data_IF_185462770575
#
_entry.id   IF_185462770575
#
_cell.length_a   1.000
_cell.length_b   1.000
_cell.length_c   1.000
_cell.angle_alpha   90.00
_cell.angle_beta   90.00
_cell.angle_gamma   90.00
#
_symmetry.space_group_name_H-M   'P 1'
#
loop_
_entity.id
_entity.type
_entity.pdbx_description
1 polymer ?
#
# COMPACT_ATOMS: atom_id res chain seq x y z
N UNK A 1 -57.76 -68.68 -18.02
CA UNK A 1 -57.71 -67.23 -18.40
C UNK A 1 -59.13 -66.17 -18.47
N UNK A 2 -58.74 -64.84 -18.10
CA UNK A 2 -59.59 -63.48 -17.35
C UNK A 2 -59.53 -63.85 -15.99
N UNK A 3 -58.28 -63.41 -14.92
CA UNK A 3 -58.29 -63.09 -14.03
C UNK A 3 -57.09 -61.86 -13.51
N UNK A 4 -57.14 -61.40 -14.71
CA UNK A 4 -55.39 -60.37 -14.13
C UNK A 4 -55.86 -58.58 -14.42
N UNK A 5 -57.34 -58.56 -14.63
CA UNK A 5 -57.89 -56.81 -15.06
C UNK A 5 -57.54 -56.06 -13.83
N UNK A 6 -57.65 -56.37 -12.30
CA UNK A 6 -58.30 -55.51 -11.58
C UNK A 6 -57.24 -55.23 -10.21
N UNK A 7 -56.09 -56.05 -10.24
CA UNK A 7 -54.94 -55.46 -9.32
C UNK A 7 -54.34 -54.35 -10.23
N UNK A 8 -54.19 -54.28 -11.61
CA UNK A 8 -53.29 -53.75 -12.39
C UNK A 8 -54.23 -52.19 -12.35
N UNK A 9 -55.63 -52.15 -12.19
CA UNK A 9 -56.31 -50.88 -12.17
C UNK A 9 -56.04 -49.76 -10.70
N UNK A 10 -56.02 -50.68 -9.50
CA UNK A 10 -55.59 -49.87 -8.52
C UNK A 10 -54.57 -49.58 -8.23
N UNK A 11 -53.49 -50.42 -8.92
CA UNK A 11 -51.95 -50.13 -8.87
C UNK A 11 -51.78 -48.70 -9.44
N UNK A 12 -52.45 -48.45 -10.67
CA UNK A 12 -52.00 -47.14 -11.41
C UNK A 12 -52.55 -45.83 -10.89
N UNK A 13 -53.93 -45.83 -10.34
CA UNK A 13 -54.61 -45.01 -9.51
C UNK A 13 -53.90 -44.92 -8.14
N UNK A 14 -53.23 -45.59 -8.18
CA UNK A 14 -52.57 -45.59 -6.03
C UNK A 14 -51.18 -44.66 -6.84
N UNK A 15 -50.83 -44.97 -7.84
CA UNK A 15 -49.04 -43.82 -8.42
C UNK A 15 -49.82 -42.61 -9.31
N UNK A 16 -50.87 -42.92 -9.81
CA UNK A 16 -51.66 -41.44 -9.94
C UNK A 16 -51.60 -40.75 -8.96
N UNK A 17 -52.44 -40.82 -7.84
CA UNK A 17 -53.05 -40.36 -6.49
C UNK A 17 -51.70 -39.73 -6.04
N UNK A 18 -50.30 -40.89 -6.04
CA UNK A 18 -49.33 -40.61 -5.37
C UNK A 18 -48.12 -39.05 -6.35
N UNK A 19 -48.28 -39.75 -7.26
CA UNK A 19 -47.67 -38.34 -8.77
C UNK A 19 -48.47 -37.13 -8.29
N UNK A 20 -49.66 -36.79 -8.10
CA UNK A 20 -50.45 -35.67 -7.96
C UNK A 20 -50.02 -35.27 -6.61
N UNK A 21 -50.23 -35.64 -5.84
CA UNK A 21 -49.81 -35.48 -4.48
C UNK A 21 -48.22 -34.64 -4.17
N UNK A 22 -47.29 -35.55 -4.98
CA UNK A 22 -45.64 -35.13 -4.87
C UNK A 22 -45.82 -34.00 -5.83
N UNK A 23 -46.37 -33.94 -6.90
CA UNK A 23 -46.73 -32.66 -7.63
C UNK A 23 -46.80 -30.87 -7.15
N UNK A 24 -48.19 -31.22 -6.20
CA UNK A 24 -48.78 -30.60 -5.50
C UNK A 24 -48.12 -29.71 -4.39
N UNK A 25 -47.50 -30.66 -3.46
CA UNK A 25 -46.20 -30.43 -2.46
C UNK A 25 -44.97 -29.94 -2.94
N UNK A 26 -44.64 -30.10 -4.09
CA UNK A 26 -43.23 -29.63 -5.27
C UNK A 26 -43.66 -28.24 -5.48
N UNK A 27 -44.78 -27.69 -5.61
CA UNK A 27 -45.50 -26.57 -6.05
C UNK A 27 -45.46 -25.80 -4.90
N UNK A 28 -45.72 -26.14 -4.03
CA UNK A 28 -45.68 -25.42 -2.68
C UNK A 28 -44.78 -24.88 -2.07
N UNK A 29 -43.65 -26.20 -2.20
CA UNK A 29 -42.34 -25.91 -1.97
C UNK A 29 -41.87 -25.00 -2.44
N UNK A 30 -42.09 -24.75 -3.80
CA UNK A 30 -41.45 -23.96 -4.93
C UNK A 30 -42.03 -22.25 -4.46
N UNK A 31 -43.73 -22.17 -4.13
CA UNK A 31 -43.83 -20.98 -3.86
C UNK A 31 -43.61 -21.03 -2.31
N UNK A 32 -42.98 -21.34 -1.61
CA UNK A 32 -42.29 -20.93 -0.58
C UNK A 32 -41.06 -20.67 -0.42
N UNK A 33 -40.43 -21.39 -1.43
CA UNK A 33 -38.75 -20.65 -1.88
C UNK A 33 -38.77 -19.37 -2.64
N UNK A 34 -39.80 -19.53 -2.97
CA UNK A 34 -39.95 -18.04 -3.81
C UNK A 34 -40.45 -17.03 -3.03
N UNK A 35 -41.53 -17.18 -2.25
CA UNK A 35 -41.79 -16.05 -1.45
C UNK A 35 -40.57 -15.79 0.11
N UNK A 36 -39.80 -16.92 0.18
CA UNK A 36 -38.43 -16.67 1.12
C UNK A 36 -37.62 -16.22 0.50
N UNK A 37 -37.39 -15.75 -0.62
CA UNK A 37 -36.17 -15.60 -1.42
C UNK A 37 -36.67 -14.08 -1.81
N UNK A 38 -37.80 -13.81 -2.07
CA UNK A 38 -38.52 -12.60 -2.14
C UNK A 38 -38.44 -11.72 -0.93
N UNK A 39 -39.11 -12.74 0.31
CA UNK A 39 -38.78 -11.98 1.52
C UNK A 39 -37.14 -11.43 2.08
N UNK A 40 -36.52 -12.45 1.57
CA UNK A 40 -34.84 -12.04 1.95
C UNK A 40 -34.23 -10.87 1.15
N UNK A 41 -34.91 -10.82 -0.08
CA UNK A 41 -34.48 -10.08 -1.24
C UNK A 41 -35.46 -8.32 -1.15
N UNK A 42 -36.23 -8.35 0.05
CA UNK A 42 -36.86 -6.97 0.65
C UNK A 42 -36.63 -6.75 1.86
N UNK A 43 -35.33 -7.32 2.79
CA UNK A 43 -35.12 -7.00 3.80
C UNK A 43 -33.66 -5.89 3.67
N UNK A 44 -33.67 -4.52 4.33
CA UNK A 44 -32.37 -3.21 3.91
C UNK A 44 -30.93 -4.06 3.84
N UNK A 45 -31.25 -4.84 5.08
CA UNK A 45 -30.07 -5.78 5.68
C UNK A 45 -29.16 -6.31 4.88
N UNK A 46 -29.45 -7.00 3.85
CA UNK A 46 -29.02 -7.90 2.77
C UNK A 46 -28.36 -6.71 1.38
N UNK A 47 -28.18 -6.03 1.65
CA UNK A 47 -27.85 -5.38 -0.10
C UNK A 47 -26.76 -4.84 0.63
N UNK A 48 -25.35 -4.78 1.96
CA UNK A 48 -23.96 -4.54 2.04
C UNK A 48 -23.82 -5.32 3.05
N UNK A 49 -23.00 -6.48 2.34
CA UNK A 49 -21.70 -7.24 3.69
C UNK A 49 -20.86 -5.96 4.25
N UNK A 50 -21.39 -4.60 3.73
CA UNK A 50 -20.05 -3.79 4.55
C UNK A 50 -20.13 -2.80 5.64
N UNK A 51 -19.79 -3.12 6.78
CA UNK A 51 -19.58 -2.19 8.22
C UNK A 51 -20.03 -0.99 8.14
N UNK A 52 -20.02 -0.09 6.73
CA UNK A 52 -20.16 1.33 6.53
C UNK A 52 -21.22 1.56 5.41
N UNK A 53 -21.60 0.62 5.13
CA UNK A 53 -22.93 1.13 4.18
C UNK A 53 -22.45 1.07 2.83
N UNK A 54 -20.87 1.77 2.33
CA UNK A 54 -20.84 1.69 1.28
C UNK A 54 -20.27 0.17 0.30
N UNK A 55 -20.88 -0.02 -0.60
CA UNK A 55 -20.39 -1.59 -1.24
C UNK A 55 -19.19 -1.66 -1.65
N UNK A 56 -18.00 -2.89 -1.34
CA UNK A 56 -16.93 -3.28 -2.07
C UNK A 56 -16.61 -2.83 -3.89
N UNK A 57 -17.81 -2.80 -4.32
CA UNK A 57 -17.16 -2.16 -5.99
C UNK A 57 -17.00 -0.69 -6.25
N UNK A 58 -17.75 0.18 -5.18
CA UNK A 58 -17.47 1.28 -5.25
C UNK A 58 -16.16 1.77 -4.35
N UNK A 59 -15.79 1.23 -3.45
CA UNK A 59 -14.94 1.06 -2.80
C UNK A 59 -13.46 1.30 -3.63
N UNK A 60 -13.70 -0.28 -4.62
CA UNK A 60 -12.94 -0.42 -5.60
C UNK A 60 -12.64 1.03 -7.01
N UNK A 61 -13.39 1.08 -7.22
CA UNK A 61 -14.31 2.43 -8.44
C UNK A 61 -13.51 3.60 -7.85
N UNK A 62 -13.34 3.80 -6.39
CA UNK A 62 -13.08 5.38 -5.90
C UNK A 62 -11.72 5.16 -5.67
N UNK A 63 -10.84 3.68 -5.51
CA UNK A 63 -9.49 3.70 -5.31
C UNK A 63 -8.67 3.78 -6.81
N UNK A 64 -9.24 3.11 -7.67
CA UNK A 64 -9.23 2.87 -9.01
C UNK A 64 -8.82 4.21 -10.07
N UNK A 65 -9.90 5.42 -9.53
CA UNK A 65 -9.76 6.24 -10.15
C UNK A 65 -9.03 7.35 -9.50
N UNK A 66 -8.73 7.59 -7.71
CA UNK A 66 -7.73 7.82 -7.93
C UNK A 66 -6.43 7.93 -7.85
N UNK A 67 -6.08 6.61 -8.35
CA UNK A 67 -4.82 6.35 -8.75
C UNK A 67 -5.01 6.39 -10.86
N UNK A 68 -5.50 6.59 -10.55
CA UNK A 68 -6.10 6.54 -12.30
C UNK A 68 -5.14 8.09 -12.94
N UNK A 69 -4.17 8.39 -13.77
CA UNK A 69 -3.72 9.33 -13.85
C UNK A 69 -3.18 10.69 -12.73
N UNK A 70 -2.51 9.90 -11.91
CA UNK A 70 -1.74 10.11 -10.77
C UNK A 70 -1.42 11.46 -10.69
N UNK A 71 -0.46 11.84 -12.09
CA UNK A 71 -0.12 13.17 -12.14
C UNK A 71 -0.71 14.45 -12.92
N UNK A 72 -2.10 13.58 -13.31
CA UNK A 72 -3.10 14.99 -13.62
C UNK A 72 -4.24 15.01 -12.98
N UNK A 73 -5.17 15.86 -13.10
CA UNK A 73 -6.11 16.35 -12.46
C UNK A 73 -7.17 15.11 -12.22
N UNK A 74 -8.01 15.21 -11.73
CA UNK A 74 -9.07 13.95 -11.00
C UNK A 74 -10.06 13.94 -12.51
N UNK A 75 -10.40 12.63 -12.97
CA UNK A 75 -10.95 12.46 -14.69
C UNK A 75 -12.58 11.67 -13.70
N UNK A 76 -12.47 11.72 -12.65
CA UNK A 76 -14.00 10.63 -12.67
C UNK A 76 -14.58 12.26 -11.94
N UNK A 77 -15.63 12.37 -12.02
CA UNK A 77 -16.48 13.40 -11.71
C UNK A 77 -17.03 13.78 -10.53
N UNK A 78 -17.60 12.35 -9.73
CA UNK A 78 -17.79 12.32 -8.42
C UNK A 78 -16.58 12.75 -7.41
N UNK A 79 -15.13 12.22 -7.69
CA UNK A 79 -14.29 12.35 -6.65
C UNK A 79 -14.25 13.51 -7.02
N UNK A 80 -14.07 14.66 -8.03
CA UNK A 80 -13.39 16.02 -8.56
C UNK A 80 -14.66 16.66 -7.69
N UNK A 81 -16.10 16.41 -7.94
CA UNK A 81 -16.96 17.29 -6.59
C UNK A 81 -16.54 17.43 -5.57
N UNK A 82 -15.70 15.98 -4.66
CA UNK A 82 -15.67 15.79 -3.43
C UNK A 82 -14.24 16.87 -3.08
N UNK A 83 -13.53 16.62 -4.31
CA UNK A 83 -12.23 17.28 -4.43
C UNK A 83 -12.17 18.62 -4.10
N UNK A 84 -13.32 19.63 -4.89
CA UNK A 84 -13.78 21.13 -5.07
C UNK A 84 -14.61 21.43 -3.82
N UNK A 85 -15.94 20.32 -3.32
CA UNK A 85 -17.08 20.93 -2.32
C UNK A 85 -16.21 20.56 -0.42
N UNK A 86 -15.20 19.96 -0.22
CA UNK A 86 -15.03 18.82 0.51
C UNK A 86 -14.23 20.29 1.77
N UNK A 87 -14.67 20.02 2.76
CA UNK A 87 -13.82 20.85 4.12
C UNK A 87 -13.24 19.98 5.11
N UNK A 88 -12.24 19.33 4.85
CA UNK A 88 -11.62 18.07 5.75
C UNK A 88 -11.69 18.50 7.16
N UNK A 89 -11.95 20.17 7.57
CA UNK A 89 -11.86 20.66 9.04
C UNK A 89 -13.35 21.14 9.19
N UNK A 90 -14.02 20.62 8.44
CA UNK A 90 -15.83 21.13 8.72
C UNK A 90 -16.97 20.47 9.29
N UNK A 91 -16.72 19.25 9.73
CA UNK A 91 -17.20 18.22 10.31
C UNK A 91 -16.03 17.15 11.38
N UNK A 92 -15.20 17.89 12.05
CA UNK A 92 -14.68 16.89 12.93
C UNK A 92 -14.98 15.39 13.37
N UNK A 93 -16.65 15.39 13.30
CA UNK A 93 -16.95 14.04 13.76
C UNK A 93 -16.69 12.75 13.00
N UNK A 94 -16.59 12.76 11.57
CA UNK A 94 -16.07 11.72 11.03
C UNK A 94 -14.43 11.02 11.04
N UNK A 95 -13.49 11.48 12.11
CA UNK A 95 -12.17 11.10 12.40
C UNK A 95 -12.07 10.11 13.80
N UNK A 96 -11.95 9.26 14.06
CA UNK A 96 -11.48 8.98 15.78
C UNK A 96 -11.13 9.59 16.58
N UNK A 97 -10.00 10.77 16.03
CA UNK A 97 -8.97 11.35 17.03
C UNK A 97 -9.80 12.77 17.39
N UNK A 98 -10.91 13.25 16.84
CA UNK A 98 -11.97 13.95 16.88
C UNK A 98 -10.82 15.61 16.03
N UNK A 99 -10.41 14.89 14.57
CA UNK A 99 -9.74 15.86 13.85
C UNK A 99 -8.63 16.44 14.24
N UNK A 100 -7.52 15.61 15.22
CA UNK A 100 -6.38 15.64 15.62
C UNK A 100 -5.47 15.97 14.15
N UNK A 101 -5.07 14.98 13.47
CA UNK A 101 -4.41 14.59 12.44
C UNK A 101 -4.60 15.42 11.62
N UNK A 102 -6.16 15.73 11.09
CA UNK A 102 -6.62 16.44 9.47
C UNK A 102 -6.26 17.82 10.13
N UNK A 103 -6.68 18.61 11.16
CA UNK A 103 -6.09 19.79 11.55
C UNK A 103 -4.28 20.29 11.51
N UNK A 104 -3.80 19.15 11.69
CA UNK A 104 -2.46 19.07 11.76
C UNK A 104 -2.05 19.06 10.18
N UNK A 105 -2.30 18.32 8.97
CA UNK A 105 -2.26 18.14 7.70
C UNK A 105 -2.64 19.68 7.43
N UNK A 106 -3.82 20.24 7.82
CA UNK A 106 -4.43 21.17 7.00
C UNK A 106 -3.94 22.66 7.81
N UNK A 107 -3.42 22.68 8.73
CA UNK A 107 -1.95 23.84 8.85
C UNK A 107 -1.01 24.14 8.52
N UNK A 108 -0.06 22.57 8.04
CA UNK A 108 0.85 22.49 7.32
C UNK A 108 0.42 23.19 5.31
N UNK A 109 -0.69 22.31 5.21
CA UNK A 109 -1.22 22.36 3.82
C UNK A 109 -1.04 24.29 3.61
N UNK A 110 -2.21 24.88 4.46
CA UNK A 110 -2.64 26.46 4.37
C UNK A 110 -1.98 27.49 4.49
N UNK A 111 -0.33 26.91 5.30
CA UNK A 111 0.62 27.70 5.71
C UNK A 111 2.16 27.50 3.87
N UNK A 112 1.13 26.70 3.56
CA UNK A 112 2.61 26.12 1.97
C UNK A 112 3.54 25.46 2.71
N UNK A 113 3.45 24.82 3.29
CA UNK A 113 4.76 23.93 4.57
C UNK A 113 4.92 22.78 3.88
N UNK A 114 3.89 22.30 2.48
CA UNK A 114 4.20 21.18 2.28
C UNK A 114 5.33 20.86 0.76
N UNK A 115 5.67 19.77 0.22
CA UNK A 115 6.14 19.59 -0.67
C UNK A 115 5.22 20.41 -1.70
N UNK A 116 5.94 20.59 -2.88
CA UNK A 116 4.97 20.87 -4.15
C UNK A 116 4.74 20.15 -5.10
N UNK A 117 3.77 20.34 -5.94
CA UNK A 117 3.15 19.07 -6.74
C UNK A 117 3.98 18.98 -7.98
N UNK A 118 4.06 17.75 -8.56
CA UNK A 118 5.33 17.17 -9.89
C UNK A 118 6.75 17.66 -9.12
N UNK A 119 7.29 17.15 -7.89
CA UNK A 119 8.25 17.19 -7.56
C UNK A 119 8.56 15.50 -7.03
N UNK A 120 9.91 15.07 -6.97
CA UNK A 120 10.07 13.75 -6.82
C UNK A 120 10.06 13.96 -5.12
N UNK A 121 9.43 12.84 -4.58
CA UNK A 121 9.36 12.47 -2.95
C UNK A 121 10.26 10.76 -2.77
N UNK A 122 10.91 10.76 -1.63
CA UNK A 122 11.35 10.03 -1.32
C UNK A 122 10.79 9.22 0.39
N UNK A 123 11.27 8.23 0.77
CA UNK A 123 10.67 8.05 2.22
C UNK A 123 11.81 8.09 3.22
N UNK A 124 12.85 7.86 2.67
CA UNK A 124 14.29 8.13 3.22
C UNK A 124 14.46 9.63 3.32
N UNK A 125 14.20 10.50 2.98
CA UNK A 125 13.89 11.93 3.07
C UNK A 125 12.76 12.55 4.72
N UNK A 126 13.56 12.64 5.47
CA UNK A 126 12.93 12.96 7.05
C UNK A 126 11.21 13.61 6.75
N UNK A 127 11.80 14.68 5.82
CA UNK A 127 10.28 15.75 6.06
C UNK A 127 9.57 15.13 4.93
N UNK A 128 9.94 14.72 3.74
CA UNK A 128 8.76 13.96 2.67
C UNK A 128 8.11 13.07 3.30
N UNK A 129 8.85 11.92 4.38
CA UNK A 129 8.02 11.21 4.83
C UNK A 129 7.55 11.36 5.79
N UNK A 130 7.59 12.48 6.79
CA UNK A 130 6.61 13.35 7.46
C UNK A 130 5.57 13.38 6.87
N UNK A 131 5.86 14.04 5.98
CA UNK A 131 3.91 14.92 5.59
C UNK A 131 3.60 13.49 4.62
N UNK A 132 4.03 12.71 3.87
CA UNK A 132 3.10 11.17 3.47
C UNK A 132 2.73 10.84 4.53
N UNK A 133 3.23 10.30 6.31
CA UNK A 133 2.66 10.07 7.68
C UNK A 133 1.66 10.74 7.92
N UNK A 134 1.49 12.32 8.06
CA UNK A 134 0.60 13.33 8.02
C UNK A 134 -0.96 12.94 7.16
N UNK A 135 -0.19 12.71 6.01
CA UNK A 135 -2.03 12.05 4.71
C UNK A 135 -2.49 10.87 5.67
N UNK A 136 -1.52 10.15 5.89
CA UNK A 136 -1.72 8.32 6.08
C UNK A 136 -2.49 8.45 7.84
N UNK A 137 -1.97 9.31 8.49
CA UNK A 137 -2.79 9.43 9.75
C UNK A 137 -4.00 9.97 9.72
N UNK A 138 -4.09 10.78 8.87
CA UNK A 138 -5.96 11.45 8.47
C UNK A 138 -6.46 10.09 7.84
N UNK A 139 -6.33 8.80 6.98
CA UNK A 139 -6.91 8.33 6.31
C UNK A 139 -6.93 7.10 7.45
N UNK A 140 -6.12 7.27 8.59
CA UNK A 140 -6.30 6.15 9.36
C UNK A 140 -7.38 6.42 10.50
N UNK A 141 -7.98 7.57 10.73
CA UNK A 141 -8.30 8.30 11.78
C UNK A 141 -10.06 8.43 11.00
N UNK A 142 -10.06 8.16 9.93
CA UNK A 142 -11.45 7.87 8.96
C UNK A 142 -12.13 7.13 9.94
N UNK A 143 -13.66 7.25 10.40
CA UNK A 143 -14.87 6.19 10.66
C UNK A 143 -15.11 5.41 9.52
N UNK A 144 -15.51 6.12 8.16
CA UNK A 144 -16.43 5.01 6.86
C UNK A 144 -15.76 5.53 6.01
N UNK A 145 -15.82 4.67 4.72
CA UNK A 145 -15.46 4.88 4.02
C UNK A 145 -15.71 6.29 3.13
N UNK A 146 -16.67 7.35 3.65
CA UNK A 146 -16.73 8.84 3.00
C UNK A 146 -16.30 9.46 3.55
N UNK A 147 -15.40 9.52 4.44
CA UNK A 147 -14.36 10.20 5.02
C UNK A 147 -13.25 9.80 4.37
N UNK A 148 -12.79 8.64 4.16
CA UNK A 148 -11.37 8.37 3.45
C UNK A 148 -11.61 9.02 1.72
N UNK A 149 -12.90 8.43 1.21
CA UNK A 149 -13.05 8.99 -0.03
C UNK A 149 -12.52 10.43 -0.54
N UNK A 150 -13.40 11.22 0.55
CA UNK A 150 -13.60 12.70 0.11
C UNK A 150 -12.00 13.32 0.66
N UNK A 151 -11.56 12.91 1.88
CA UNK A 151 -9.77 13.55 2.03
C UNK A 151 -8.96 13.01 0.87
N UNK A 152 -9.60 11.46 0.69
CA UNK A 152 -8.66 11.05 -0.30
C UNK A 152 -8.57 11.84 -2.06
N UNK A 153 -10.30 12.08 -2.56
CA UNK A 153 -10.01 13.18 -3.23
C UNK A 153 -9.56 14.60 -2.70
N UNK A 154 -9.91 15.20 -1.97
CA UNK A 154 -9.13 16.88 -1.72
C UNK A 154 -7.89 16.85 -1.99
N UNK A 155 -7.03 15.76 -1.18
CA UNK A 155 -5.83 16.01 -0.63
C UNK A 155 -5.03 15.45 -2.17
N UNK A 156 -5.54 14.75 -2.82
CA UNK A 156 -4.51 13.96 -4.40
C UNK A 156 -4.68 15.51 -4.85
N UNK A 157 -5.58 16.43 -4.84
CA UNK A 157 -5.72 17.53 -5.85
C UNK A 157 -4.48 18.50 -5.58
N UNK A 158 -4.26 18.57 -3.67
CA UNK A 158 -3.29 19.45 -3.20
C UNK A 158 -1.93 19.51 -2.57
N UNK A 159 -1.71 17.99 -2.88
CA UNK A 159 -0.14 17.44 -1.91
C UNK A 159 0.53 16.79 -3.10
N UNK A 160 2.07 16.26 -2.94
CA UNK A 160 2.33 15.94 -3.56
C UNK A 160 1.76 14.68 -4.13
N UNK A 161 2.23 14.37 -5.38
CA UNK A 161 1.51 12.94 -5.49
C UNK A 161 2.38 11.71 -5.58
N UNK A 162 3.41 11.84 -5.49
CA UNK A 162 4.44 10.54 -4.53
C UNK A 162 3.95 10.03 -3.26
N UNK A 163 3.80 11.71 -2.21
CA UNK A 163 3.42 11.52 -0.48
C UNK A 163 1.70 11.10 -1.01
N UNK A 164 0.93 11.42 -1.68
CA UNK A 164 -0.60 10.54 -2.10
C UNK A 164 -0.02 9.31 -2.25
N UNK A 165 0.40 8.83 -2.96
CA UNK A 165 0.54 7.24 -3.46
C UNK A 165 1.04 7.00 -2.48
N UNK A 166 2.32 6.85 -1.52
CA UNK A 166 2.75 6.20 -0.17
C UNK A 166 1.83 6.13 0.81
N UNK A 167 0.89 7.73 1.11
CA UNK A 167 -0.25 7.64 2.07
C UNK A 167 -1.26 6.65 1.81
N UNK A 168 -1.60 6.94 0.90
CA UNK A 168 -2.93 6.41 0.44
C UNK A 168 -2.60 4.54 0.14
N UNK A 169 -1.51 4.24 -0.33
CA UNK A 169 -1.23 2.45 -0.45
C UNK A 169 -1.05 2.14 0.91
N UNK A 170 -0.25 2.67 1.77
CA UNK A 170 -0.16 2.67 3.04
C UNK A 170 -1.83 2.40 3.59
N UNK A 171 -2.64 3.40 3.98
CA UNK A 171 -4.36 3.34 4.47
C UNK A 171 -4.58 2.09 4.03
N UNK A 172 -4.62 1.91 2.37
CA UNK A 172 -5.70 1.10 2.00
C UNK A 172 -4.92 0.14 2.68
N UNK A 173 -3.78 -0.56 2.24
CA UNK A 173 -2.99 -1.73 3.33
C UNK A 173 -3.71 -2.12 4.34
N UNK A 174 -3.52 -0.51 5.07
CA UNK A 174 -3.71 -1.02 6.95
C UNK A 174 -5.32 -0.75 7.31
N UNK A 175 -6.16 -0.10 6.99
CA UNK A 175 -6.88 -0.37 7.55
C UNK A 175 -8.30 -0.81 7.72
N UNK A 176 -8.89 -1.28 8.31
CA UNK A 176 -10.29 -2.35 8.34
C UNK A 176 -11.21 -1.44 7.33
N UNK A 177 -11.42 -0.53 6.86
CA UNK A 177 -12.21 0.10 6.15
C UNK A 177 -12.01 -0.21 4.58
N UNK A 178 -10.96 -1.58 4.04
CA UNK A 178 -10.54 -1.20 2.87
C UNK A 178 -9.58 -3.03 2.70
N UNK A 179 -10.30 -3.57 3.89
CA UNK A 179 -9.70 -5.19 3.69
C UNK A 179 -10.40 -6.00 2.30
N UNK A 180 -10.58 -5.89 1.90
CA UNK A 180 -11.83 -6.15 0.27
C UNK A 180 -10.93 -5.06 -0.73
N UNK A 181 -10.35 -4.56 -0.87
CA UNK A 181 -10.00 -3.50 -1.83
C UNK A 181 -8.28 -3.93 -2.23
N UNK A 182 -8.32 -3.97 -4.04
CA UNK A 182 -7.50 -4.47 -4.44
C UNK A 182 -6.87 -2.95 -5.13
N UNK A 183 -5.47 -3.30 -4.56
CA UNK A 183 -4.47 -1.98 -4.32
C UNK A 183 -4.17 -2.23 -6.18
N UNK A 184 -3.97 -1.44 -7.02
CA UNK A 184 -3.50 -1.23 -8.59
C UNK A 184 -1.89 -1.55 -8.27
N UNK A 185 -1.72 -1.66 -9.47
CA UNK A 185 -0.03 -2.64 -9.20
C UNK A 185 0.72 -0.93 -9.44
N UNK A 186 1.64 -1.12 -8.84
CA UNK A 186 2.32 0.16 -8.81
C UNK A 186 3.04 0.37 -10.45
N UNK A 187 3.34 -0.50 -10.98
CA UNK A 187 4.04 -0.44 -12.37
C UNK A 187 2.41 -0.25 -13.40
N UNK A 188 1.55 0.14 -12.95
CA UNK A 188 0.85 0.38 -13.93
C UNK A 188 0.59 2.04 -13.16
N UNK A 189 0.97 2.84 -12.00
CA UNK A 189 0.47 3.82 -11.69
C UNK A 189 1.27 4.85 -11.93
N UNK A 190 2.72 4.36 -11.14
CA UNK A 190 3.91 4.75 -11.69
C UNK A 190 5.17 4.33 -12.56
N UNK A 191 4.70 4.04 -13.60
CA UNK A 191 5.03 3.51 -15.04
C UNK A 191 7.17 3.26 -14.72
N UNK A 192 7.38 4.73 -14.44
CA UNK A 192 8.64 5.52 -14.61
C UNK A 192 9.65 4.58 -13.96
N UNK A 193 9.50 3.92 -12.61
CA UNK A 193 9.61 3.40 -11.52
C UNK A 193 10.51 1.59 -12.30
N UNK A 194 9.80 1.66 -13.02
CA UNK A 194 9.95 0.15 -13.38
C UNK A 194 9.95 0.27 -15.08
N UNK A 195 10.47 1.19 -15.60
CA UNK A 195 10.33 1.16 -16.73
C UNK A 195 11.61 1.90 -17.23
N UNK A 196 12.51 1.58 -18.40
CA UNK A 196 13.55 2.03 -18.95
C UNK A 196 13.58 3.87 -19.29
N UNK A 197 14.34 4.79 -19.15
CA UNK A 197 13.98 6.00 -19.54
C UNK A 197 13.92 6.09 -21.28
N UNK A 198 14.51 5.18 -22.06
CA UNK A 198 14.54 5.27 -23.32
C UNK A 198 13.10 5.26 -23.91
N UNK A 199 12.45 4.08 -23.10
CA UNK A 199 11.20 3.34 -23.26
C UNK A 199 10.37 4.64 -23.13
N UNK A 200 10.58 5.02 -21.94
CA UNK A 200 9.17 6.20 -21.56
C UNK A 200 9.70 7.34 -22.91
N UNK A 201 10.51 7.57 -23.10
CA UNK A 201 10.63 8.89 -23.76
C UNK A 201 9.97 8.52 -25.50
N UNK A 202 10.70 6.99 -25.30
CA UNK A 202 9.53 6.64 -27.10
C UNK A 202 7.82 7.06 -26.97
N UNK A 203 7.74 6.20 -25.82
CA UNK A 203 5.85 6.43 -25.34
C UNK A 203 5.34 8.09 -25.24
N UNK A 204 6.10 8.87 -25.21
CA UNK A 204 5.89 10.32 -24.97
C UNK A 204 6.05 10.84 -26.62
N UNK A 205 6.94 10.60 -27.30
CA UNK A 205 7.11 10.97 -28.49
C UNK A 205 5.47 10.07 -29.25
N UNK A 206 5.43 8.79 -28.83
CA UNK A 206 3.91 8.09 -29.64
C UNK A 206 3.00 9.04 -28.81
N UNK A 207 2.37 9.27 -27.76
CA UNK A 207 1.86 10.45 -27.27
C UNK A 207 1.62 11.75 -28.46
N UNK A 208 2.66 12.43 -28.09
CA UNK A 208 2.83 13.77 -29.40
C UNK A 208 1.81 13.46 -30.56
N UNK A 209 3.03 12.23 -31.43
CA UNK A 209 2.52 11.73 -32.40
C UNK A 209 0.90 11.28 -32.73
N UNK A 210 0.09 11.61 -31.21
CA UNK A 210 -1.16 11.14 -31.27
C UNK A 210 -1.60 9.47 -31.44
N UNK A 211 -0.30 8.78 -31.24
CA UNK A 211 -0.63 6.96 -31.58
C UNK A 211 -1.25 6.36 -30.73
N UNK A 212 -1.67 5.24 -30.65
CA UNK A 212 -2.58 4.68 -29.73
C UNK A 212 -2.35 3.36 -30.03
N UNK A 213 -2.20 2.56 -29.15
CA UNK A 213 -2.29 1.08 -29.10
C UNK A 213 -0.83 0.93 -29.40
N UNK A 214 0.27 1.38 -28.82
CA UNK A 214 1.74 1.14 -29.30
C UNK A 214 2.06 -0.21 -28.23
N UNK A 215 3.29 -0.90 -28.76
CA UNK A 215 3.88 -1.87 -28.17
C UNK A 215 4.97 -1.41 -28.11
N UNK A 216 5.77 -1.39 -26.79
CA UNK A 216 7.25 -0.75 -26.68
C UNK A 216 8.04 -2.33 -26.08
N UNK A 217 9.31 -2.15 -26.92
CA UNK A 217 9.94 -3.46 -25.82
C UNK A 217 11.26 -2.83 -25.09
N UNK A 218 10.79 -3.47 -23.86
CA UNK A 218 11.83 -2.83 -22.63
C UNK A 218 12.78 -4.00 -22.21
N UNK A 219 13.45 -4.03 -23.06
CA UNK A 219 14.89 -5.05 -22.72
C UNK A 219 15.95 -4.99 -21.27
N UNK A 220 16.75 -5.32 -20.84
CA UNK A 220 17.53 -5.31 -19.43
C UNK A 220 18.45 -3.50 -19.33
N UNK A 221 18.97 -3.56 -18.25
CA UNK A 221 19.64 -2.60 -18.58
C UNK A 221 21.39 -3.05 -18.52
N UNK A 222 22.30 -2.47 -18.85
CA UNK A 222 23.74 -3.48 -18.73
C UNK A 222 24.09 -3.55 -19.81
N UNK A 223 25.29 -4.27 -19.69
CA UNK A 223 25.95 -4.90 -21.30
C UNK A 223 26.44 -6.33 -21.06
N UNK A 224 26.57 -7.26 -22.09
CA UNK A 224 26.47 -8.83 -22.01
C UNK A 224 27.90 -8.70 -20.99
N UNK A 225 28.83 -8.29 -21.15
CA UNK A 225 30.37 -7.89 -20.74
C UNK A 225 30.33 -7.88 -18.65
N UNK A 226 29.35 -7.63 -18.44
CA UNK A 226 28.93 -6.82 -17.41
C UNK A 226 28.18 -8.03 -16.61
N UNK A 227 29.21 -8.58 -15.39
CA UNK A 227 28.46 -9.64 -14.87
C UNK A 227 27.02 -9.91 -14.13
N UNK A 228 26.64 -8.26 -13.47
CA UNK A 228 25.70 -8.20 -12.84
C UNK A 228 24.64 -7.88 -14.23
N UNK A 229 24.97 -7.77 -15.25
CA UNK A 229 23.72 -7.58 -15.97
C UNK A 229 22.97 -9.51 -16.63
N UNK A 230 23.83 -10.03 -15.75
CA UNK A 230 23.35 -11.93 -16.42
C UNK A 230 22.23 -12.12 -15.60
N UNK A 231 22.00 -11.48 -14.22
CA UNK A 231 21.08 -11.75 -13.13
C UNK A 231 19.76 -10.19 -13.06
N UNK A 232 20.02 -9.29 -14.25
CA UNK A 232 19.31 -7.90 -14.76
C UNK A 232 17.86 -8.37 -14.78
N UNK A 233 17.73 -10.01 -15.41
CA UNK A 233 16.24 -10.24 -15.55
C UNK A 233 15.24 -10.88 -13.83
N UNK A 234 16.27 -10.58 -13.03
CA UNK A 234 15.60 -11.02 -11.68
C UNK A 234 15.95 -9.43 -10.95
N UNK A 235 16.73 -8.75 -11.49
CA UNK A 235 17.01 -7.70 -10.17
C UNK A 235 15.90 -6.64 -11.26
N UNK A 236 15.88 -6.68 -12.01
CA UNK A 236 14.58 -5.44 -13.16
C UNK A 236 13.24 -6.66 -13.61
N UNK A 237 13.13 -7.52 -12.98
CA UNK A 237 11.71 -8.02 -12.99
C UNK A 237 10.66 -7.23 -12.14
N UNK A 238 9.23 -6.93 -12.86
CA UNK A 238 8.49 -6.05 -12.34
C UNK A 238 7.56 -6.72 -11.15
N UNK A 239 7.33 -8.13 -11.32
CA UNK A 239 7.13 -8.87 -9.94
C UNK A 239 8.10 -8.98 -8.23
N UNK A 240 9.50 -8.91 -8.94
CA UNK A 240 10.38 -9.19 -7.62
C UNK A 240 10.17 -7.55 -7.46
N UNK A 241 10.37 -6.27 -8.07
CA UNK A 241 9.97 -5.41 -7.57
C UNK A 241 9.23 -4.91 -6.70
N UNK A 242 7.62 -5.36 -7.26
CA UNK A 242 6.70 -5.05 -6.75
C UNK A 242 6.51 -6.37 -5.50
N UNK A 243 6.90 -7.06 -5.49
CA UNK A 243 6.64 -8.14 -3.90
C UNK A 243 7.47 -7.19 -2.87
N UNK A 244 8.62 -6.59 -3.48
CA UNK A 244 9.73 -6.08 -2.65
C UNK A 244 8.56 -4.46 -2.02
N UNK A 245 8.25 -4.00 -2.42
CA UNK A 245 6.95 -2.94 -2.27
C UNK A 245 5.96 -3.71 -1.47
N UNK A 246 5.80 -4.56 -1.51
CA UNK A 246 4.69 -4.92 -0.47
C UNK A 246 4.81 -5.25 0.52
N UNK A 247 6.28 -6.10 0.74
CA UNK A 247 6.66 -5.71 1.96
C UNK A 247 7.07 -4.58 2.97
N UNK A 248 7.63 -3.78 2.36
CA UNK A 248 7.35 -2.45 2.98
C UNK A 248 5.74 -1.70 3.04
N UNK A 249 5.03 -2.15 2.31
CA UNK A 249 3.72 -1.48 2.36
C UNK A 249 2.92 -2.35 3.79
N UNK A 250 3.38 -3.63 4.18
CA UNK A 250 2.84 -4.16 5.21
C UNK A 250 3.61 -4.21 6.34
N UNK A 251 4.83 -4.01 6.25
CA UNK A 251 5.75 -3.69 7.67
C UNK A 251 6.36 -2.16 7.36
N UNK A 252 5.87 -1.03 7.23
CA UNK A 252 6.64 -0.06 6.80
C UNK A 252 7.68 0.17 8.77
N UNK A 253 8.73 0.86 8.17
CA UNK A 253 9.28 0.78 9.43
C UNK A 253 9.39 2.21 10.48
N UNK A 254 8.12 3.19 10.02
CA UNK A 254 7.58 4.00 10.78
C UNK A 254 6.46 4.02 11.65
N UNK A 255 5.72 2.55 11.59
CA UNK A 255 4.79 2.03 11.89
C UNK A 255 4.70 2.03 13.46
N UNK A 256 3.84 2.72 14.25
CA UNK A 256 3.37 2.67 15.43
C UNK A 256 2.46 1.61 16.24
N UNK A 257 2.36 1.19 16.85
CA UNK A 257 0.84 0.66 17.16
C UNK A 257 -0.34 1.12 17.70
N UNK A 258 -0.10 2.39 17.89
CA UNK A 258 -1.07 3.67 18.21
C UNK A 258 -1.79 3.79 17.07
N UNK A 259 -1.67 2.93 15.60
CA UNK A 259 -1.98 3.36 14.78
C UNK A 259 -3.41 1.97 14.45
N UNK A 260 -2.94 1.12 15.28
CA UNK A 260 -4.39 0.21 15.66
C UNK A 260 -4.28 -1.25 15.77
N UNK A 261 -3.11 -1.48 15.51
CA UNK A 261 -2.51 -3.11 16.08
C UNK A 261 -1.24 -3.13 15.79
N UNK A 262 -0.72 -4.12 16.29
CA UNK A 262 0.92 -4.69 16.43
C UNK A 262 1.52 -5.23 15.50
N UNK A 263 1.92 -4.95 14.38
CA UNK A 263 2.83 -5.95 13.48
C UNK A 263 3.88 -7.02 14.03
N UNK A 264 3.04 -8.16 14.21
CA UNK A 264 4.35 -9.75 15.12
C UNK A 264 5.21 -10.04 13.75
N UNK A 265 6.41 -10.09 14.22
CA UNK A 265 7.19 -10.58 13.53
C UNK A 265 7.71 -9.86 12.15
N UNK A 266 7.45 -8.47 12.24
CA UNK A 266 8.15 -7.41 10.87
C UNK A 266 8.94 -7.57 10.42
N UNK A 267 10.16 -7.90 11.07
CA UNK A 267 11.33 -7.63 10.95
C UNK A 267 12.37 -8.85 10.21
N UNK A 268 11.13 -9.91 10.31
CA UNK A 268 12.24 -11.16 9.52
C UNK A 268 11.51 -11.10 7.99
N UNK A 269 10.85 -10.47 7.71
CA UNK A 269 10.92 -10.13 5.98
C UNK A 269 10.95 -8.40 5.71
N UNK A 270 11.86 -7.65 5.81
CA UNK A 270 11.88 -6.54 6.00
C UNK A 270 12.96 -6.08 5.34
N UNK A 271 13.17 -5.89 3.97
CA UNK A 271 14.67 -5.21 3.23
C UNK A 271 14.66 -3.96 2.28
N UNK A 272 14.83 -2.59 2.84
CA UNK A 272 14.55 -1.48 1.57
C UNK A 272 14.78 -0.97 0.47
N UNK A 273 14.10 -1.04 -0.57
CA UNK A 273 13.49 -0.57 -1.86
C UNK A 273 14.99 0.43 -2.16
N UNK A 274 15.70 -0.35 -3.14
CA UNK A 274 16.45 0.59 -3.77
C UNK A 274 15.76 0.29 -5.68
N UNK A 275 15.31 1.10 -6.05
CA UNK A 275 15.03 1.75 -7.27
C UNK A 275 14.27 3.05 -7.33
N UNK A 276 14.59 3.95 -8.44
CA UNK A 276 13.90 5.33 -8.21
C UNK A 276 13.80 5.31 -9.43
N UNK A 277 12.88 5.38 -10.09
CA UNK A 277 13.21 6.58 -11.55
C UNK A 277 11.99 7.39 -11.15
N UNK A 278 12.36 8.47 -11.09
CA UNK A 278 11.50 9.90 -10.44
C UNK A 278 10.41 10.20 -12.17
N UNK A 279 9.44 10.40 -11.78
CA UNK A 279 8.84 11.01 -12.59
C UNK A 279 8.87 12.45 -13.31
N UNK A 280 9.36 13.52 -12.01
CA UNK A 280 10.03 14.82 -11.85
C UNK A 280 11.26 14.97 -11.63
N UNK A 281 12.21 14.85 -11.78
CA UNK A 281 13.72 15.00 -11.17
C UNK A 281 14.72 15.18 -12.03
N UNK A 282 15.78 15.00 -11.36
CA UNK A 282 16.94 14.87 -12.31
C UNK A 282 17.30 13.64 -13.06
N UNK A 283 18.07 12.86 -13.66
CA UNK A 283 18.60 11.20 -14.34
C UNK A 283 18.93 10.53 -12.73
N UNK A 284 18.63 9.62 -12.49
CA UNK A 284 19.08 8.79 -11.83
C UNK A 284 20.90 9.10 -11.61
N UNK A 285 21.88 8.81 -10.47
CA UNK A 285 22.85 8.80 -10.22
C UNK A 285 23.45 8.07 -10.66
N UNK A 286 24.36 7.99 -11.53
CA UNK A 286 25.67 6.82 -12.06
C UNK A 286 26.46 6.36 -11.01
N UNK A 287 26.41 5.18 -10.53
CA UNK A 287 27.10 5.07 -9.58
C UNK A 287 28.35 4.35 -10.19
N UNK A 288 29.70 4.76 -10.44
CA UNK A 288 31.21 4.14 -11.06
C UNK A 288 31.33 2.93 -10.21
N UNK A 289 32.16 1.54 -11.22
CA UNK A 289 33.12 0.86 -10.05
C UNK A 289 33.99 1.53 -9.28
N UNK A 290 34.05 0.68 -7.91
CA UNK A 290 35.26 0.58 -7.74
C UNK A 290 35.78 1.97 -6.83
N UNK A 291 34.55 2.41 -6.74
CA UNK A 291 34.60 3.61 -5.68
C UNK A 291 34.79 3.44 -4.38
N UNK A 292 35.93 4.40 -3.37
CA UNK A 292 35.53 4.48 -2.13
C UNK A 292 34.61 5.29 -1.69
N UNK A 293 33.80 4.81 -0.57
CA UNK A 293 32.64 5.39 -0.02
C UNK A 293 33.76 6.30 1.11
N UNK A 294 32.90 7.89 0.89
CA UNK A 294 32.99 9.01 1.65
C UNK A 294 32.36 9.28 2.26
N UNK A 295 32.23 10.33 3.16
CA UNK A 295 31.06 10.88 3.97
C UNK A 295 30.61 12.22 3.02
N UNK A 296 29.06 12.25 3.15
CA UNK A 296 28.55 12.98 2.55
C UNK A 296 27.20 14.10 2.97
N UNK A 297 28.20 15.16 2.36
CA UNK A 297 27.69 16.60 3.54
C UNK A 297 26.10 16.52 4.09
N UNK A 298 25.49 16.91 4.64
CA UNK A 298 24.38 17.31 4.98
C UNK A 298 23.28 15.90 5.16
N UNK A 299 24.10 14.41 4.62
CA UNK A 299 23.56 13.35 4.74
C UNK A 299 24.22 12.59 5.94
N UNK A 300 25.09 12.28 6.19
CA UNK A 300 26.33 11.64 7.08
C UNK A 300 27.41 11.24 6.77
N UNK A 301 28.26 10.25 7.73
CA UNK A 301 29.11 9.81 8.08
C UNK A 301 29.69 8.89 8.04
N UNK A 302 30.63 8.07 7.50
CA UNK A 302 30.90 6.50 7.07
C UNK A 302 31.29 6.20 8.90
N UNK A 303 31.85 6.36 9.26
CA UNK A 303 32.02 6.35 10.33
C UNK A 303 30.75 6.36 11.75
N UNK A 304 29.44 6.94 11.28
CA UNK A 304 28.87 6.94 12.12
C UNK A 304 28.24 5.71 11.90
N UNK A 305 27.51 4.91 10.35
CA UNK A 305 27.26 3.72 10.25
C UNK A 305 28.52 2.87 10.95
N UNK A 306 29.75 2.78 10.89
CA UNK A 306 30.36 1.69 11.60
C UNK A 306 30.16 1.72 12.87
N UNK A 307 29.85 2.55 13.66
CA UNK A 307 29.39 2.85 15.15
C UNK A 307 28.19 2.37 15.13
N UNK A 308 27.38 2.09 15.14
CA UNK A 308 26.03 1.68 15.08
C UNK A 308 26.27 0.24 14.54
N UNK A 309 26.97 -0.31 13.45
CA UNK A 309 27.21 -1.67 13.34
C UNK A 309 28.03 -2.29 14.57
N UNK A 310 28.92 -1.55 14.97
CA UNK A 310 29.80 -2.12 16.35
C UNK A 310 29.08 -1.80 17.54
N UNK A 311 28.04 -1.35 17.74
CA UNK A 311 27.10 -1.09 18.46
C UNK A 311 26.05 -2.40 18.78
N UNK A 312 25.37 -2.73 17.55
CA UNK A 312 24.68 -3.41 17.25
C UNK A 312 25.52 -4.91 17.32
N UNK A 313 27.13 -5.20 17.01
CA UNK A 313 27.54 -6.74 17.15
C UNK A 313 27.78 -6.46 18.79
N UNK A 314 27.78 -5.37 19.36
CA UNK A 314 28.29 -5.81 20.99
C UNK A 314 27.16 -6.04 21.50
N UNK A 315 25.24 -6.00 21.27
CA UNK A 315 24.93 -6.22 21.47
C UNK A 315 24.65 -7.56 21.79
N UNK A 316 24.98 -7.93 20.16
CA UNK A 316 24.80 -9.38 20.19
C UNK A 316 25.78 -10.41 20.87
N UNK A 317 26.98 -9.86 21.01
CA UNK A 317 27.95 -10.21 21.73
C UNK A 317 27.86 -10.55 23.26
N UNK A 318 27.23 -9.23 23.58
CA UNK A 318 26.83 -9.31 25.52
C UNK A 318 25.36 -10.16 25.09
N UNK A 319 24.39 -10.96 24.27
CA UNK A 319 23.04 -11.20 24.72
C UNK A 319 21.77 -10.47 25.00
N UNK A 320 22.12 -8.98 24.92
CA UNK A 320 21.36 -7.98 25.55
C UNK A 320 21.59 -6.82 24.76
N UNK A 321 20.30 -6.02 24.13
CA UNK A 321 19.99 -4.53 23.88
C UNK A 321 19.95 -3.84 24.98
N UNK A 322 20.01 -2.37 25.29
CA UNK A 322 19.63 -0.89 26.27
C UNK A 322 18.41 -0.20 25.70
N UNK A 323 17.54 -0.27 26.43
CA UNK A 323 16.66 0.35 26.31
C UNK A 323 17.20 2.52 26.23
N UNK A 324 16.33 3.11 25.79
CA UNK A 324 16.34 4.67 26.43
C UNK A 324 16.67 4.54 27.96
N UNK A 325 16.37 3.91 28.67
CA UNK A 325 16.36 4.11 30.19
C UNK A 325 18.04 3.44 30.80
N UNK A 326 18.40 2.62 29.46
CA UNK A 326 19.82 1.89 29.90
C UNK A 326 19.34 0.71 30.71
N UNK A 327 18.56 -0.04 30.85
CA UNK A 327 17.80 -1.34 31.09
C UNK A 327 18.15 -2.32 30.23
N UNK A 328 18.83 -3.05 30.64
CA UNK A 328 18.88 -4.41 29.81
C UNK A 328 17.73 -5.59 29.06
N UNK A 329 17.47 -5.11 27.84
CA UNK A 329 16.57 -6.20 27.22
C UNK A 329 17.59 -7.84 27.10
N UNK A 330 17.08 -8.26 27.54
CA UNK A 330 17.75 -9.94 26.63
C UNK A 330 17.40 -10.29 25.44
N UNK A 331 18.60 -11.05 24.81
CA UNK A 331 17.92 -10.94 23.16
C UNK A 331 18.28 -12.83 22.94
N UNK A 332 18.57 -13.22 24.33
CA UNK A 332 19.22 -14.47 23.89
C UNK A 332 17.91 -16.05 24.14
N UNK A 333 16.75 -15.84 23.67
CA UNK A 333 15.13 -16.19 23.02
C UNK A 333 14.97 -15.69 22.20
N UNK A 334 13.75 -16.42 21.99
CA UNK A 334 12.27 -16.69 20.67
C UNK A 334 12.37 -15.14 20.22
N UNK A 335 12.75 -14.30 20.72
CA UNK A 335 12.23 -13.20 20.37
C UNK A 335 13.26 -11.79 19.98
N UNK A 336 14.71 -12.52 20.56
CA UNK A 336 15.92 -11.64 20.02
C UNK A 336 15.98 -11.68 18.77
N UNK A 337 15.52 -11.75 17.97
CA UNK A 337 16.06 -12.01 16.53
C UNK A 337 15.06 -10.43 15.95
N UNK A 338 13.61 -10.41 16.58
CA UNK A 338 12.89 -9.36 16.35
C UNK A 338 13.46 -8.00 16.81
N UNK A 339 13.61 -8.43 18.10
CA UNK A 339 14.75 -6.92 18.80
C UNK A 339 15.81 -6.56 18.30
N UNK A 340 16.51 -7.60 17.28
CA UNK A 340 17.58 -7.40 16.67
C UNK A 340 17.57 -6.49 15.37
N UNK A 341 15.97 -7.06 14.52
CA UNK A 341 15.53 -6.87 13.28
C UNK A 341 15.00 -5.10 13.74
N UNK A 342 14.53 -4.98 14.70
CA UNK A 342 14.20 -2.94 15.16
C UNK A 342 15.12 -2.47 15.40
N UNK A 343 16.13 -2.60 15.78
CA UNK A 343 17.33 -2.10 15.84
C UNK A 343 18.33 -2.01 14.84
N UNK A 344 18.13 -2.80 13.94
CA UNK A 344 19.01 -2.81 12.54
C UNK A 344 18.32 -1.90 11.19
N UNK A 345 17.05 -2.55 11.43
CA UNK A 345 16.11 -1.48 10.18
C UNK A 345 16.12 -0.09 10.83
N UNK A 346 16.03 0.03 12.34
CA UNK A 346 16.23 1.12 12.78
C UNK A 346 14.38 1.69 13.07
N UNK A 347 13.46 0.42 13.22
CA UNK A 347 11.63 0.71 13.05
C UNK A 347 11.07 1.40 14.87
N UNK A 348 10.44 1.99 14.42
CA UNK A 348 9.89 2.96 15.72
C UNK A 348 9.33 1.90 17.13
N UNK A 349 9.63 0.75 16.86
CA UNK A 349 9.31 -0.65 17.65
C UNK A 349 11.11 -0.41 18.78
N UNK A 350 11.77 0.19 18.20
CA UNK A 350 13.72 0.07 18.37
C UNK A 350 13.29 0.68 19.91
N UNK A 351 14.03 -0.17 20.76
CA UNK A 351 13.98 -0.13 21.89
C UNK A 351 15.14 1.49 22.45
N UNK A 352 15.93 1.69 21.89
CA UNK A 352 16.62 2.85 21.67
C UNK A 352 17.13 3.16 19.95
N UNK A 353 16.03 3.60 19.45
CA UNK A 353 16.88 4.60 18.52
C UNK A 353 17.70 5.83 18.45
N UNK A 354 18.41 6.10 19.64
CA UNK A 354 18.70 7.99 19.97
C UNK A 354 20.50 6.74 19.89
N UNK A 355 20.56 5.25 20.41
CA UNK A 355 22.02 4.96 20.38
C UNK A 355 22.16 3.48 19.33
N UNK A 356 21.15 2.98 19.20
CA UNK A 356 21.41 2.27 18.11
C UNK A 356 21.06 2.94 16.14
N UNK A 357 20.53 4.33 16.40
CA UNK A 357 20.09 4.93 15.23
C UNK A 357 19.97 4.81 13.91
N UNK A 358 20.14 5.29 12.68
CA UNK A 358 19.34 4.92 11.81
C UNK A 358 20.03 4.09 10.30
N UNK A 359 20.60 2.72 10.86
CA UNK A 359 22.33 2.63 10.14
C UNK A 359 20.94 2.54 8.77
N UNK A 360 20.07 1.70 8.67
CA UNK A 360 19.55 1.77 7.60
C UNK A 360 19.21 2.41 5.99
N UNK A 361 18.45 3.35 6.68
CA UNK A 361 18.66 4.27 6.00
C UNK A 361 19.68 5.55 5.81
N UNK A 362 20.16 5.44 6.73
CA UNK A 362 21.64 6.30 6.34
C UNK A 362 22.46 5.70 5.57
N UNK A 363 22.38 4.18 5.53
CA UNK A 363 23.19 3.38 4.75
C UNK A 363 22.37 3.42 3.43
N UNK A 364 21.37 3.24 3.23
CA UNK A 364 20.99 3.64 1.81
C UNK A 364 21.34 5.01 1.13
N UNK A 365 20.93 5.97 2.36
CA UNK A 365 20.90 7.23 1.39
C UNK A 365 22.41 7.84 1.25
N UNK A 366 23.65 7.52 2.46
CA UNK A 366 24.93 7.36 1.70
C UNK A 366 25.20 6.72 0.52
N UNK A 367 24.77 5.57 0.38
CA UNK A 367 25.11 4.72 -1.28
C UNK A 367 24.58 5.29 -2.22
N UNK A 368 23.46 5.92 -2.11
CA UNK A 368 22.37 6.61 -3.30
C UNK A 368 23.42 7.96 -3.60
N UNK A 369 23.68 8.69 -2.52
CA UNK A 369 24.72 10.42 -2.94
C UNK A 369 26.22 10.17 -2.92
N UNK A 370 26.59 8.76 -2.78
CA UNK A 370 28.15 8.55 -3.18
C UNK A 370 28.68 9.66 -4.83
N UNK A 371 27.29 9.59 -5.53
CA UNK A 371 28.07 10.02 -6.72
C UNK A 371 28.10 11.91 -7.28
N UNK A 372 26.58 12.31 -6.79
CA UNK A 372 26.07 13.71 -6.35
C UNK A 372 25.68 14.02 -4.93
N UNK A 373 26.72 14.56 -4.28
CA UNK A 373 26.20 14.39 -2.98
C UNK A 373 25.67 15.76 -2.21
N UNK A 374 25.30 16.68 -3.37
CA UNK A 374 24.39 17.70 -2.63
C UNK A 374 22.99 18.15 -3.43
N UNK A 375 22.87 17.02 -3.85
CA UNK A 375 21.43 16.65 -4.49
C UNK A 375 21.00 15.74 -2.87
#
# INVERSE_FOLDING_TARGET
>A
MWGEGRESQQYIKQQEDITDSTSSNMKLLVVIALLGLSAAAAWPSYMSDEPDGVPTHQKQHDVNYAFYKIFEPLRDNRLADKATSFNPVGDISMYKDGGVAVRHLMDELTHGRLLEKKHWAVATNKRHLEEAIMLFEVFMQCKDWNCVASNGAYFRERVNEEEFIYAAYHAIKHSPLTQHVVLPAMYEVKPHHFTKTQVIEEAYEAKEMRLRNIIFQNNFTGTPNDIEHRVAYYREDVGVGTHHLMIHLENPFWWKDTYGYHIDRKERTSSMPITSSSTFGPPFPIRNDDIHLHDVDKIGRIHEIVHMEDRIHDAIAHGYVEDEQGNKINIENDHGIDILGDIIQSSMYSPNRKYYGNLTTLAYTLLDHQTDPQE
#
